data_IF_034587886973
#
_entry.id   IF_034587886973
#
_cell.length_a   1.000
_cell.length_b   1.000
_cell.length_c   1.000
_cell.angle_alpha   90.00
_cell.angle_beta   90.00
_cell.angle_gamma   90.00
#
_symmetry.space_group_name_H-M   'P 1'
#
loop_
_entity.id
_entity.type
_entity.pdbx_description
1 polymer ?
#
# COMPACT_ATOMS: atom_id res chain seq x y z
N UNK A 1 7.05 12.34 16.97
CA UNK A 1 7.06 11.33 16.15
C UNK A 1 7.79 10.48 16.83
N UNK A 2 8.98 9.81 18.01
CA UNK A 2 9.06 8.81 18.58
C UNK A 2 8.36 8.27 19.41
N UNK A 3 7.90 9.49 20.29
CA UNK A 3 7.10 8.63 21.44
C UNK A 3 5.74 7.84 20.73
N UNK A 4 5.08 8.67 19.90
CA UNK A 4 4.54 7.75 19.21
C UNK A 4 4.56 6.66 18.09
N UNK A 5 5.72 7.05 17.56
CA UNK A 5 6.42 4.85 17.30
C UNK A 5 6.41 4.17 17.83
N UNK A 6 7.01 4.20 19.42
CA UNK A 6 6.94 4.01 20.64
C UNK A 6 5.68 2.93 21.12
N UNK A 7 4.70 3.87 21.47
CA UNK A 7 3.58 3.49 21.70
C UNK A 7 2.46 3.19 21.20
N UNK A 8 2.92 3.58 19.21
CA UNK A 8 2.34 2.33 18.28
C UNK A 8 2.67 0.60 18.37
N UNK A 9 3.87 0.51 18.55
CA UNK A 9 4.56 -0.51 18.56
C UNK A 9 3.97 -1.50 19.91
N UNK A 10 3.88 -0.43 20.80
CA UNK A 10 3.33 -1.76 22.10
C UNK A 10 2.27 -1.76 21.78
N UNK A 11 1.21 -1.14 21.33
CA UNK A 11 -0.14 -1.21 20.94
C UNK A 11 -0.49 -2.16 20.20
N UNK A 12 0.48 -1.93 19.25
CA UNK A 12 0.41 -3.56 17.94
C UNK A 12 0.88 -4.97 18.45
N UNK A 13 1.90 -4.98 19.37
CA UNK A 13 2.26 -6.09 19.98
C UNK A 13 1.35 -6.44 21.32
N UNK A 14 0.75 -5.47 22.00
CA UNK A 14 -0.94 -6.37 22.44
C UNK A 14 -1.64 -6.69 21.63
N UNK A 15 -1.90 -5.75 20.54
CA UNK A 15 -3.14 -6.72 19.23
C UNK A 15 -2.22 -7.90 19.10
N UNK A 16 -1.17 -8.20 18.91
CA UNK A 16 -0.50 -9.40 18.32
C UNK A 16 -0.64 -10.48 19.45
N UNK A 17 -0.59 -10.33 20.54
CA UNK A 17 -0.43 -10.97 21.38
C UNK A 17 -2.27 -11.58 21.72
N UNK A 18 -3.20 -10.75 22.01
CA UNK A 18 -4.89 -10.90 21.49
C UNK A 18 -4.72 -12.02 20.71
N UNK A 19 -4.42 -11.52 19.61
CA UNK A 19 -4.55 -12.51 18.40
C UNK A 19 -3.69 -14.03 18.80
N UNK A 20 -2.52 -13.93 19.09
CA UNK A 20 -2.44 -14.71 19.66
C UNK A 20 -3.06 -15.89 20.81
N UNK A 21 -3.90 -15.63 21.54
CA UNK A 21 -4.38 -16.03 22.22
C UNK A 21 -5.74 -16.76 21.79
N UNK A 22 -6.40 -15.57 21.01
CA UNK A 22 -7.83 -16.03 20.57
C UNK A 22 -7.65 -17.18 19.57
N UNK A 23 -6.71 -17.25 18.42
CA UNK A 23 -6.65 -18.25 18.12
C UNK A 23 -5.42 -19.47 18.32
N UNK A 24 -4.99 -19.60 19.32
CA UNK A 24 -4.14 -20.58 19.79
C UNK A 24 -3.64 -21.22 19.34
N UNK A 25 -2.40 -19.76 19.14
CA UNK A 25 -1.14 -20.33 18.20
C UNK A 25 0.09 -20.23 19.24
N UNK A 26 0.02 -20.03 20.63
CA UNK A 26 1.46 -20.07 21.50
C UNK A 26 2.23 -21.24 20.90
N UNK A 27 3.38 -20.82 20.74
CA UNK A 27 4.55 -21.99 20.68
C UNK A 27 4.48 -22.58 18.91
N UNK A 28 3.53 -21.72 18.44
CA UNK A 28 3.25 -21.76 16.84
C UNK A 28 3.71 -20.63 15.73
N UNK A 29 4.31 -19.04 16.38
CA UNK A 29 4.63 -18.42 15.66
C UNK A 29 5.73 -18.18 16.15
N UNK A 30 6.90 -18.22 15.10
CA UNK A 30 8.50 -18.61 15.32
C UNK A 30 8.80 -17.17 15.16
N UNK A 31 8.45 -16.12 14.06
CA UNK A 31 8.65 -14.63 13.89
C UNK A 31 7.41 -13.38 13.86
N UNK A 32 7.77 -12.79 13.80
CA UNK A 32 6.52 -11.26 14.07
C UNK A 32 7.65 -10.63 12.62
N UNK A 33 6.54 -9.99 11.82
CA UNK A 33 6.75 -9.32 10.07
C UNK A 33 5.72 -8.27 10.32
N UNK A 34 6.91 -6.68 10.89
CA UNK A 34 5.55 -5.76 10.61
C UNK A 34 6.24 -4.77 9.72
N UNK A 35 5.63 -4.21 9.20
CA UNK A 35 5.61 -3.25 7.93
C UNK A 35 5.20 -1.52 8.72
N UNK A 36 4.61 -1.77 9.89
CA UNK A 36 4.14 -0.44 10.26
C UNK A 36 3.38 0.71 9.40
N UNK A 37 3.29 1.63 9.75
CA UNK A 37 1.88 2.37 9.33
C UNK A 37 3.28 3.75 8.34
N UNK A 38 3.26 4.28 7.58
CA UNK A 38 4.52 4.51 6.64
C UNK A 38 3.69 6.54 7.08
N UNK A 39 4.60 6.78 7.87
CA UNK A 39 4.24 8.18 8.10
C UNK A 39 5.40 9.21 7.27
N UNK A 40 6.47 9.07 6.68
CA UNK A 40 7.73 9.58 5.53
C UNK A 40 7.77 8.70 4.52
N UNK A 41 7.93 9.04 3.46
CA UNK A 41 8.43 8.49 2.27
C UNK A 41 9.33 9.59 1.48
N UNK A 42 10.31 9.68 1.20
CA UNK A 42 11.54 10.10 0.29
C UNK A 42 12.41 9.70 0.13
N UNK A 43 12.01 9.07 -1.10
CA UNK A 43 13.06 8.04 -1.73
C UNK A 43 13.97 8.89 -2.17
N UNK A 44 13.69 9.72 -2.83
CA UNK A 44 14.98 10.87 -3.60
C UNK A 44 16.07 11.12 -2.39
N UNK A 45 15.29 11.52 -1.28
CA UNK A 45 16.80 11.69 -0.09
C UNK A 45 16.78 10.19 0.42
N UNK A 46 16.51 9.10 -0.25
CA UNK A 46 16.99 7.95 0.84
C UNK A 46 16.62 7.94 1.93
N UNK A 47 15.03 8.31 1.97
CA UNK A 47 14.79 8.47 3.29
C UNK A 47 12.73 7.82 3.34
N UNK A 48 13.08 6.66 4.27
CA UNK A 48 11.65 6.04 4.48
C UNK A 48 11.57 6.11 5.98
N UNK A 49 10.20 6.16 6.51
CA UNK A 49 9.89 6.20 8.48
C UNK A 49 8.77 5.23 8.12
N UNK A 50 8.45 4.37 8.87
CA UNK A 50 7.16 3.52 9.51
C UNK A 50 7.00 3.92 10.78
N UNK A 51 5.57 4.03 11.29
CA UNK A 51 5.24 4.04 12.66
C UNK A 51 5.23 2.62 13.38
N UNK A 52 6.13 1.74 14.24
CA UNK A 52 5.65 0.75 14.93
C UNK A 52 6.85 0.04 15.20
N UNK A 53 7.47 0.66 16.42
CA UNK A 53 8.87 0.47 17.20
C UNK A 53 8.68 -1.26 17.46
N UNK A 54 9.90 -2.23 16.65
CA UNK A 54 10.01 -3.74 16.69
C UNK A 54 10.09 -3.77 17.67
N UNK A 55 11.00 -3.31 18.95
CA UNK A 55 11.94 -3.07 19.75
C UNK A 55 10.42 -3.12 20.80
N UNK A 56 9.84 -2.32 20.87
CA UNK A 56 8.40 -2.40 22.03
C UNK A 56 7.18 -3.67 21.43
N UNK A 57 7.35 -4.22 20.58
CA UNK A 57 6.74 -5.07 20.25
C UNK A 57 7.12 -6.37 20.11
N UNK A 58 8.47 -6.30 20.17
CA UNK A 58 9.39 -7.64 20.38
C UNK A 58 9.13 -7.55 22.45
N UNK A 59 9.70 -6.42 22.92
CA UNK A 59 9.08 -6.26 24.07
C UNK A 59 7.82 -6.80 25.21
N UNK A 60 6.28 -6.63 24.11
CA UNK A 60 5.53 -6.88 24.48
C UNK A 60 5.38 -8.71 24.25
N UNK A 61 5.91 -9.01 23.04
CA UNK A 61 5.57 -10.41 22.82
C UNK A 61 6.03 -11.29 22.81
N UNK A 62 7.49 -11.05 23.39
CA UNK A 62 8.58 -12.17 23.65
C UNK A 62 8.86 -12.86 22.64
N UNK A 63 8.52 -12.19 20.83
CA UNK A 63 9.13 -12.87 20.07
C UNK A 63 10.27 -12.24 19.20
N UNK A 64 10.39 -12.83 18.33
CA UNK A 64 11.54 -12.31 17.17
C UNK A 64 11.08 -11.78 16.02
N UNK A 65 11.12 -9.76 15.97
CA UNK A 65 10.48 -9.01 15.46
C UNK A 65 11.34 -8.51 14.53
N UNK A 66 10.96 -8.35 12.73
CA UNK A 66 11.60 -8.02 11.68
C UNK A 66 10.70 -6.52 11.34
N UNK A 67 11.24 -5.42 11.49
CA UNK A 67 10.48 -4.38 10.67
C UNK A 67 11.40 -3.95 9.83
N UNK A 68 11.01 -2.23 9.61
CA UNK A 68 12.00 -1.36 8.14
C UNK A 68 11.42 -2.00 7.09
N UNK A 69 11.09 -2.99 6.96
CA UNK A 69 10.83 -3.39 5.24
C UNK A 69 11.02 -3.29 4.13
N UNK A 70 11.03 -1.46 4.23
CA UNK A 70 11.09 -0.44 3.17
C UNK A 70 12.44 0.01 3.59
N UNK A 71 13.39 0.69 4.40
CA UNK A 71 13.96 1.13 5.01
C UNK A 71 15.62 0.87 4.28
N UNK A 72 15.47 -0.81 3.89
CA UNK A 72 16.79 -1.45 3.15
C UNK A 72 17.33 -1.00 1.68
N UNK A 73 15.99 -0.95 1.17
CA UNK A 73 15.67 -1.01 -0.19
C UNK A 73 15.58 0.51 -0.74
N UNK A 74 15.57 1.85 -0.16
CA UNK A 74 15.35 2.95 0.07
C UNK A 74 16.80 3.60 0.12
N UNK A 75 17.21 2.98 1.32
CA UNK A 75 18.73 3.12 1.41
C UNK A 75 19.86 2.89 0.55
N UNK A 76 19.42 2.00 -0.21
CA UNK A 76 20.15 1.67 -1.97
C UNK A 76 19.77 2.08 -2.90
N UNK A 77 18.89 3.48 -2.97
CA UNK A 77 17.90 4.03 -3.82
C UNK A 77 17.30 3.49 -4.59
N UNK A 78 16.33 2.42 -3.98
CA UNK A 78 15.02 1.75 -4.69
C UNK A 78 13.72 3.08 -4.11
N UNK A 79 12.96 2.80 -4.31
CA UNK A 79 11.67 3.06 -3.88
C UNK A 79 10.88 2.54 -2.80
N UNK A 80 11.48 1.69 -2.03
CA UNK A 80 11.06 0.70 -0.87
C UNK A 80 9.55 0.27 -0.89
N UNK A 81 8.80 -0.23 -2.51
CA UNK A 81 8.00 -0.28 -2.79
C UNK A 81 7.72 -1.86 -2.61
N UNK A 82 8.88 -2.41 -3.33
CA UNK A 82 9.15 -3.68 -3.90
C UNK A 82 8.66 -5.22 -2.79
N UNK A 83 8.01 -4.57 -1.61
CA UNK A 83 7.89 -5.85 -0.49
C UNK A 83 6.77 -6.40 -0.55
N UNK A 84 5.38 -6.09 -1.69
CA UNK A 84 4.37 -6.98 -2.53
C UNK A 84 4.55 -7.30 -4.07
N UNK A 85 5.46 -7.15 -4.74
CA UNK A 85 6.30 -7.51 -5.79
C UNK A 85 7.00 -9.11 -5.53
N UNK A 86 8.13 -8.80 -4.57
CA UNK A 86 8.41 -9.66 -3.84
C UNK A 86 8.03 -11.13 -3.29
N UNK A 87 7.13 -10.65 -2.55
CA UNK A 87 5.64 -11.66 -1.94
C UNK A 87 5.20 -12.19 -3.22
N UNK A 88 4.60 -11.84 -4.36
CA UNK A 88 3.95 -12.27 -5.60
C UNK A 88 5.15 -13.20 -6.39
N UNK A 89 6.09 -12.75 -6.35
CA UNK A 89 7.02 -13.51 -6.72
C UNK A 89 7.16 -14.55 -6.56
N UNK A 90 7.68 -14.75 -4.99
CA UNK A 90 7.95 -16.29 -4.37
C UNK A 90 7.02 -16.89 -3.99
N UNK A 91 5.61 -16.30 -3.75
CA UNK A 91 4.97 -16.67 -3.23
C UNK A 91 3.68 -17.50 -4.61
N UNK A 92 3.23 -16.44 -5.37
CA UNK A 92 2.55 -16.36 -6.00
C UNK A 92 3.19 -16.70 -7.76
N UNK A 93 4.14 -17.68 -7.95
CA UNK A 93 4.73 -17.59 -9.19
C UNK A 93 3.74 -18.20 -10.49
N UNK A 94 2.47 -18.70 -9.93
CA UNK A 94 2.05 -19.48 -11.37
C UNK A 94 0.57 -18.28 -12.10
N UNK A 95 1.07 -17.32 -11.48
CA UNK A 95 0.00 -15.98 -12.59
C UNK A 95 1.46 -14.69 -13.04
N UNK A 96 0.81 -14.43 -14.03
CA UNK A 96 1.64 -13.38 -15.10
C UNK A 96 1.43 -11.95 -14.49
N UNK A 97 0.06 -11.43 -14.01
CA UNK A 97 0.40 -10.36 -13.83
C UNK A 97 -0.61 -10.49 -12.69
N UNK A 98 -0.60 -9.10 -11.44
CA UNK A 98 -1.20 -8.91 -10.25
C UNK A 98 -1.56 -7.79 -10.80
N UNK A 99 -3.14 -7.39 -10.02
CA UNK A 99 -3.26 -5.67 -10.34
C UNK A 99 -4.35 -6.24 -8.70
N UNK A 100 -3.23 -5.13 -7.96
CA UNK A 100 -3.85 -4.55 -7.21
C UNK A 100 -4.71 -3.38 -7.11
N UNK A 101 -6.06 -3.00 -6.10
CA UNK A 101 -6.78 -2.02 -6.37
C UNK A 101 -7.24 -1.37 -4.97
N UNK A 102 -5.96 -1.35 -4.64
CA UNK A 102 -5.95 -0.29 -3.37
C UNK A 102 -6.93 1.53 -3.33
N UNK A 103 -6.43 2.18 -2.59
CA UNK A 103 -6.25 3.58 -2.81
C UNK A 103 -5.68 4.03 -4.24
N UNK A 104 -4.86 3.69 -4.75
CA UNK A 104 -3.95 3.99 -6.18
C UNK A 104 -4.08 2.07 -6.55
N UNK A 105 -4.61 1.87 -7.83
CA UNK A 105 -4.23 0.84 -8.60
C UNK A 105 -2.78 0.40 -9.15
N UNK A 106 -2.34 -0.57 -8.95
CA UNK A 106 -1.32 -0.81 -9.42
C UNK A 106 -1.24 -2.04 -9.99
N UNK A 107 0.17 -2.91 -10.43
CA UNK A 107 0.01 -3.61 -11.62
C UNK A 107 1.19 -4.18 -11.42
N UNK A 108 1.62 -5.33 -11.26
CA UNK A 108 3.00 -6.06 -11.47
C UNK A 108 2.49 -7.31 -12.92
N UNK A 109 3.91 -7.49 -13.35
CA UNK A 109 4.31 -7.99 -14.43
C UNK A 109 5.34 -9.19 -13.91
N UNK A 110 4.78 -10.25 -13.52
CA UNK A 110 5.87 -11.42 -13.23
C UNK A 110 6.54 -11.98 -13.83
N UNK A 111 7.23 -11.32 -14.91
CA UNK A 111 8.48 -11.99 -15.68
C UNK A 111 9.75 -12.20 -14.82
N UNK A 112 10.08 -13.92 -15.34
CA UNK A 112 10.98 -14.26 -14.65
C UNK A 112 12.60 -13.00 -14.74
N UNK A 113 12.71 -12.96 -15.86
CA UNK A 113 14.14 -11.89 -16.05
C UNK A 113 13.77 -10.56 -16.17
N UNK A 114 12.50 -10.30 -16.00
CA UNK A 114 12.08 -8.69 -15.99
C UNK A 114 11.19 -8.06 -15.33
N UNK A 115 11.10 -8.29 -13.87
CA UNK A 115 9.99 -8.18 -13.10
C UNK A 115 9.61 -6.80 -12.89
N UNK A 116 8.64 -6.22 -13.72
CA UNK A 116 8.12 -4.88 -13.26
C UNK A 116 6.77 -4.48 -12.87
N UNK A 117 6.59 -3.52 -12.00
CA UNK A 117 5.75 -3.18 -10.95
C UNK A 117 5.56 -1.55 -11.40
N UNK A 118 4.10 -0.98 -11.01
CA UNK A 118 4.11 0.63 -11.73
C UNK A 118 2.68 0.73 -11.01
N UNK A 119 2.25 1.79 -10.46
CA UNK A 119 1.32 2.69 -10.24
C UNK A 119 0.23 2.73 -11.81
N UNK A 120 -0.57 2.48 -11.72
CA UNK A 120 -1.72 2.89 -13.03
C UNK A 120 -2.80 4.12 -13.33
N UNK A 121 -3.55 4.03 -12.26
CA UNK A 121 -4.44 5.37 -11.66
C UNK A 121 -4.73 5.35 -10.17
N UNK A 122 -5.27 6.51 -9.42
CA UNK A 122 -5.93 6.32 -8.69
C UNK A 122 -6.94 5.79 -8.65
N UNK A 123 -7.72 5.41 -7.63
CA UNK A 123 -9.01 4.44 -7.77
C UNK A 123 -9.93 4.86 -6.34
N UNK A 124 -9.56 3.29 -5.61
CA UNK A 124 -10.75 3.86 -4.38
C UNK A 124 -10.68 4.83 -3.65
N UNK A 125 -9.09 5.55 -3.79
CA UNK A 125 -9.14 7.13 -3.00
C UNK A 125 -9.95 8.32 -3.36
N UNK A 126 -10.23 8.19 -4.91
CA UNK A 126 -10.84 9.18 -5.96
C UNK A 126 -12.30 8.77 -5.50
N UNK A 127 -12.60 7.42 -5.74
CA UNK A 127 -13.76 6.90 -6.12
C UNK A 127 -14.72 6.98 -4.51
N UNK A 128 -14.05 6.99 -3.08
CA UNK A 128 -14.65 6.74 -2.10
C UNK A 128 -14.97 8.58 -1.89
N UNK A 129 -14.11 9.45 -2.46
CA UNK A 129 -14.30 11.08 -2.43
C UNK A 129 -15.52 11.00 -2.91
N UNK A 130 -15.67 10.90 -4.57
CA UNK A 130 -17.28 11.11 -5.20
C UNK A 130 -18.15 10.24 -4.43
N UNK A 131 -18.15 9.13 -3.62
CA UNK A 131 -19.38 8.15 -2.69
C UNK A 131 -19.38 8.91 -1.47
N UNK A 132 -18.68 9.84 -0.97
CA UNK A 132 -18.82 10.52 0.52
C UNK A 132 -19.74 11.71 -0.11
N UNK A 133 -19.68 12.33 -1.38
CA UNK A 133 -20.49 13.67 -1.51
C UNK A 133 -22.30 13.12 -1.90
N UNK A 134 -22.49 11.99 -1.60
CA UNK A 134 -23.41 11.09 -1.65
C UNK A 134 -24.30 10.54 -0.27
N UNK A 135 -23.07 10.88 0.69
CA UNK A 135 -23.07 10.15 2.16
C UNK A 135 -22.96 9.03 2.30
N UNK A 136 -22.86 8.58 1.40
CA UNK A 136 -21.67 7.25 1.77
C UNK A 136 -20.27 6.54 1.70
N UNK A 137 -19.26 6.04 2.12
CA UNK A 137 -18.02 5.67 2.76
C UNK A 137 -17.71 5.02 1.20
N UNK A 138 -18.44 4.17 0.70
CA UNK A 138 -17.54 3.40 -0.81
C UNK A 138 -18.83 2.71 -1.94
N UNK A 139 -19.19 2.87 -2.65
CA UNK A 139 -19.78 2.14 -3.26
C UNK A 139 -19.60 0.75 -3.42
N UNK A 140 -21.21 -0.01 -2.44
CA UNK A 140 -21.18 -1.05 -2.19
C UNK A 140 -21.36 -2.28 -3.56
N UNK A 141 -20.46 -3.23 -3.37
CA UNK A 141 -20.45 -3.83 -4.86
C UNK A 141 -20.63 -2.95 -6.06
N UNK A 142 -20.35 -1.88 -6.02
CA UNK A 142 -20.25 -0.83 -7.56
C UNK A 142 -21.84 -0.70 -8.00
N UNK A 143 -22.48 -0.83 -7.06
CA UNK A 143 -23.78 -0.27 -7.61
C UNK A 143 -24.02 0.62 -8.22
N UNK A 144 -23.40 1.97 -7.68
CA UNK A 144 -23.34 3.77 -7.82
C UNK A 144 -23.00 3.48 -9.23
N UNK A 145 -21.75 3.08 -9.59
CA UNK A 145 -20.92 3.29 -10.53
C UNK A 145 -21.89 2.51 -11.72
N UNK A 146 -22.31 1.22 -11.77
CA UNK A 146 -22.82 0.67 -12.86
C UNK A 146 -24.63 1.13 -13.17
N UNK A 147 -24.94 2.18 -11.93
CA UNK A 147 -26.67 3.15 -12.50
C UNK A 147 -26.44 3.69 -13.30
N UNK A 148 -24.93 4.08 -13.65
CA UNK A 148 -24.02 5.27 -14.48
C UNK A 148 -24.18 5.16 -15.79
N UNK A 149 -23.70 6.26 -16.79
CA UNK A 149 -23.32 6.19 -17.90
C UNK A 149 -21.87 6.58 -18.15
N UNK A 150 -21.29 6.37 -19.07
CA UNK A 150 -19.77 7.00 -19.25
C UNK A 150 -19.81 8.78 -19.78
N UNK A 151 -19.16 9.25 -19.26
CA UNK A 151 -18.97 10.84 -20.00
C UNK A 151 -17.44 10.75 -21.05
N UNK A 152 -17.89 10.48 -21.88
CA UNK A 152 -16.65 9.91 -22.90
C UNK A 152 -15.81 11.41 -23.08
N UNK A 153 -15.91 12.67 -22.59
CA UNK A 153 -15.64 14.01 -22.62
C UNK A 153 -14.48 14.43 -21.45
N UNK A 154 -15.21 13.39 -20.18
CA UNK A 154 -14.06 13.31 -19.04
C UNK A 154 -13.10 12.09 -19.35
N UNK A 155 -13.74 11.08 -19.85
CA UNK A 155 -12.51 10.32 -20.05
C UNK A 155 -11.42 10.44 -20.76
N UNK A 156 -11.65 11.26 -22.28
CA UNK A 156 -11.28 11.78 -22.81
C UNK A 156 -10.41 12.86 -22.05
N UNK A 157 -10.12 13.46 -20.95
CA UNK A 157 -9.98 14.47 -20.47
C UNK A 157 -8.79 14.04 -19.35
N UNK A 158 -9.17 12.72 -18.99
CA UNK A 158 -8.58 11.97 -17.50
C UNK A 158 -7.30 11.24 -18.72
N UNK A 159 -7.74 10.69 -19.90
CA UNK A 159 -6.68 9.98 -20.39
C UNK A 159 -5.22 10.97 -21.17
N UNK A 160 -5.80 12.02 -20.99
CA UNK A 160 -5.42 13.15 -21.91
C UNK A 160 -4.01 13.93 -20.95
N UNK A 161 -3.96 13.17 -19.39
CA UNK A 161 -3.45 13.62 -18.52
C UNK A 161 -1.62 13.23 -18.53
N UNK A 162 -0.65 14.19 -17.86
CA UNK A 162 0.38 14.19 -18.56
C UNK A 162 0.71 12.40 -17.44
N UNK A 163 0.70 12.21 -16.54
CA UNK A 163 1.57 11.13 -16.20
C UNK A 163 1.15 9.79 -16.76
N UNK A 164 -0.32 9.67 -17.72
CA UNK A 164 -0.57 8.79 -18.86
C UNK A 164 0.40 8.29 -19.61
N UNK A 165 0.85 9.56 -20.22
CA UNK A 165 1.88 9.48 -21.09
C UNK A 165 3.32 9.21 -20.79
N UNK A 166 3.50 9.26 -19.70
CA UNK A 166 5.33 8.80 -19.13
C UNK A 166 5.68 7.05 -19.22
N UNK A 167 6.94 7.11 -19.48
CA UNK A 167 7.16 5.22 -19.38
C UNK A 167 7.29 4.67 -17.95
N UNK A 168 6.91 3.40 -17.94
CA UNK A 168 6.97 2.15 -17.17
C UNK A 168 8.41 2.00 -16.65
N UNK A 169 8.99 1.91 -15.58
CA UNK A 169 7.83 1.92 -14.32
C UNK A 169 7.87 3.09 -13.48
N UNK A 170 6.31 3.60 -12.79
CA UNK A 170 6.22 4.84 -12.61
C UNK A 170 5.40 4.92 -11.37
N UNK A 171 5.09 5.64 -10.69
CA UNK A 171 4.75 5.90 -9.09
C UNK A 171 3.80 6.88 -9.14
N UNK A 172 2.70 7.04 -8.52
CA UNK A 172 1.80 8.20 -8.15
C UNK A 172 1.73 8.58 -6.57
N UNK A 173 1.84 9.83 -6.33
CA UNK A 173 1.29 9.91 -4.99
C UNK A 173 0.08 10.28 -4.71
N UNK A 174 0.05 10.23 -3.47
CA UNK A 174 -1.73 10.27 -3.28
C UNK A 174 -2.60 11.80 -3.75
N UNK A 175 -2.04 12.55 -3.80
CA UNK A 175 -2.00 14.28 -3.94
C UNK A 175 -2.82 14.32 -5.12
N UNK A 176 -1.79 13.21 -6.72
CA UNK A 176 -2.52 13.47 -7.77
C UNK A 176 -3.98 12.89 -8.01
N UNK A 177 -4.36 12.06 -7.28
CA UNK A 177 -5.76 11.36 -7.09
C UNK A 177 -6.65 12.47 -6.58
N UNK A 178 -6.05 13.45 -5.42
CA UNK A 178 -7.24 14.27 -4.60
C UNK A 178 -7.28 16.21 -5.42
N UNK A 179 -5.81 16.31 -5.90
CA UNK A 179 -5.55 17.37 -6.36
C UNK A 179 -5.74 17.44 -8.13
N UNK A 180 -5.53 16.52 -8.72
CA UNK A 180 -5.68 16.60 -10.25
C UNK A 180 -6.94 15.56 -10.70
N UNK A 181 -7.34 14.83 -10.71
CA UNK A 181 -8.29 13.38 -11.07
C UNK A 181 -9.65 14.05 -10.37
N UNK A 182 -9.38 14.17 -9.12
CA UNK A 182 -10.80 14.40 -8.24
C UNK A 182 -11.21 15.80 -8.94
N UNK A 183 -11.08 17.08 -9.24
CA UNK A 183 -11.31 17.98 -9.79
C UNK A 183 -11.84 18.59 -10.53
N UNK A 184 -11.66 17.47 -11.42
CA UNK A 184 -12.12 17.53 -13.07
C UNK A 184 -13.81 16.81 -13.58
#
# INVERSE_FOLDING_TARGET
YQLLHTEYGHYTGQQINKFIDEYQLHYKVAVIASHGHTTFHMPDRKMTAQLGDGAAIASETQLPVVTDLRALDVAFGGQGAPIVPIGEKLLLGGYDFFLNLGGIANISHNNPDNYTAFDICPANRVLNMLVNELGKEYDDGGQIAASGTVNEALLEKLNALEYYKQPYPKSLANDFGTDVVYPL
#
